data_IF_763880555094
#
_entry.id   IF_763880555094
#
_cell.length_a   1.000
_cell.length_b   1.000
_cell.length_c   1.000
_cell.angle_alpha   90.00
_cell.angle_beta   90.00
_cell.angle_gamma   90.00
#
_symmetry.space_group_name_H-M   'P 1'
#
loop_
_entity.id
_entity.type
_entity.pdbx_description
1 polymer ?
#
# COMPACT_ATOMS: atom_id res chain seq x y z
N UNK A 1 -13.25 7.31 -16.14
CA UNK A 1 -12.30 6.68 -15.53
C UNK A 1 -12.87 7.16 -14.03
N UNK A 2 -13.41 6.51 -12.88
CA UNK A 2 -13.92 7.11 -11.48
C UNK A 2 -12.96 7.21 -10.43
N UNK A 3 -12.90 8.42 -10.11
CA UNK A 3 -11.86 8.35 -9.00
C UNK A 3 -11.91 7.51 -7.51
N UNK A 4 -13.48 6.54 -7.60
CA UNK A 4 -13.92 5.80 -6.50
C UNK A 4 -13.38 4.72 -6.31
N UNK A 5 -12.89 4.22 -8.21
CA UNK A 5 -11.93 2.87 -8.01
C UNK A 5 -10.59 3.17 -7.48
N UNK A 6 -9.92 4.54 -7.67
CA UNK A 6 -8.40 4.24 -7.24
C UNK A 6 -8.26 4.01 -5.46
N UNK A 7 -9.51 4.50 -4.89
CA UNK A 7 -9.75 4.71 -3.34
C UNK A 7 -10.13 3.04 -3.05
N UNK A 8 -10.59 2.91 -3.79
CA UNK A 8 -11.62 1.19 -3.43
C UNK A 8 -10.50 0.21 -3.64
N UNK A 9 -9.42 0.45 -4.72
CA UNK A 9 -8.72 -0.40 -5.41
C UNK A 9 -7.55 -0.57 -4.30
N UNK A 10 -7.38 0.08 -3.38
CA UNK A 10 -5.90 0.31 -2.61
C UNK A 10 -6.55 -0.88 -1.11
N UNK A 11 -7.74 -0.98 -1.26
CA UNK A 11 -8.68 -1.59 -0.09
C UNK A 11 -8.04 -1.10 1.33
N UNK A 12 -8.79 0.60 1.37
CA UNK A 12 -8.39 1.36 2.86
C UNK A 12 -8.30 1.21 4.12
N UNK A 13 -9.88 -0.04 4.45
CA UNK A 13 -9.90 -1.09 5.44
C UNK A 13 -8.33 -1.52 5.69
N UNK A 14 -8.04 -2.32 4.98
CA UNK A 14 -6.45 -3.06 5.22
C UNK A 14 -5.51 -2.90 5.03
N UNK A 15 -5.30 -1.56 4.61
CA UNK A 15 -4.85 -0.24 4.72
C UNK A 15 -4.49 0.49 5.90
N UNK A 16 -5.62 0.58 6.40
CA UNK A 16 -5.46 1.87 7.77
C UNK A 16 -5.05 0.76 8.78
N UNK A 17 -5.79 -0.71 9.06
CA UNK A 17 -5.59 -2.19 10.04
C UNK A 17 -3.92 -2.26 9.43
N UNK A 18 -3.78 -2.08 8.65
CA UNK A 18 -1.99 -2.51 8.40
C UNK A 18 -0.95 -1.25 9.27
N UNK A 19 -1.25 0.01 8.84
CA UNK A 19 -0.74 1.05 9.64
C UNK A 19 -0.93 1.21 11.16
N UNK A 20 -1.90 0.52 11.57
CA UNK A 20 -2.32 0.67 12.78
C UNK A 20 -1.61 -0.37 13.68
N UNK A 21 -1.66 -1.61 13.04
CA UNK A 21 -0.66 -2.74 13.12
C UNK A 21 0.33 -2.05 13.40
N UNK A 22 1.08 -1.80 12.65
CA UNK A 22 2.13 -1.12 12.80
C UNK A 22 2.74 -0.31 13.86
N UNK A 23 1.89 0.68 13.79
CA UNK A 23 2.26 1.63 15.06
C UNK A 23 1.93 0.36 16.51
N UNK A 24 0.90 -0.48 16.59
CA UNK A 24 0.82 -1.07 17.73
C UNK A 24 2.19 -2.03 17.84
N UNK A 25 2.66 -2.50 16.96
CA UNK A 25 3.60 -3.21 17.33
C UNK A 25 4.84 -2.66 17.65
N UNK A 26 5.44 -1.22 17.10
CA UNK A 26 6.27 -0.31 17.81
C UNK A 26 5.94 -0.14 19.19
N UNK A 27 4.86 0.29 19.64
CA UNK A 27 4.77 0.60 20.83
C UNK A 27 4.90 -1.14 21.63
N UNK A 28 4.20 -1.98 21.16
CA UNK A 28 4.76 -3.33 22.28
C UNK A 28 6.38 -3.37 22.33
N UNK A 29 7.06 -3.40 21.00
CA UNK A 29 8.39 -3.23 20.99
C UNK A 29 9.65 -2.71 21.92
N UNK A 30 9.06 -0.87 21.62
CA UNK A 30 9.68 -0.13 22.36
C UNK A 30 8.65 0.41 23.79
N UNK A 31 8.04 -0.25 24.54
CA UNK A 31 6.96 0.33 25.46
C UNK A 31 6.06 1.54 25.23
N UNK A 32 6.44 2.69 24.40
CA UNK A 32 6.32 4.03 24.29
C UNK A 32 5.47 4.64 22.85
N UNK A 33 4.84 5.18 22.46
CA UNK A 33 3.91 5.62 21.06
C UNK A 33 5.09 6.27 20.69
N UNK A 34 5.88 6.21 19.54
CA UNK A 34 7.25 6.73 18.58
C UNK A 34 6.87 8.05 18.47
N UNK A 35 7.42 9.10 18.24
CA UNK A 35 7.07 10.46 18.16
C UNK A 35 6.49 10.32 16.37
N UNK A 36 7.44 9.04 15.56
CA UNK A 36 7.16 9.31 14.12
C UNK A 36 6.03 8.42 13.43
N UNK A 37 4.90 8.31 14.66
CA UNK A 37 3.81 7.33 14.58
C UNK A 37 3.15 7.88 13.59
N UNK A 38 3.01 8.94 12.87
CA UNK A 38 2.63 9.76 12.08
C UNK A 38 2.38 8.92 10.73
N UNK A 39 3.83 9.15 10.46
CA UNK A 39 4.79 8.84 9.01
C UNK A 39 4.81 6.91 9.11
N UNK A 40 4.78 6.34 10.28
CA UNK A 40 4.90 4.68 10.45
C UNK A 40 3.27 4.90 9.77
N UNK A 41 2.72 4.94 10.42
CA UNK A 41 1.33 4.39 9.78
C UNK A 41 1.08 4.97 8.23
N UNK A 42 1.45 6.36 7.44
CA UNK A 42 1.32 6.70 6.47
C UNK A 42 2.53 5.88 5.12
N UNK A 43 3.64 5.38 5.72
CA UNK A 43 4.23 4.53 4.54
C UNK A 43 3.45 3.70 4.85
N UNK A 44 3.10 2.83 5.94
CA UNK A 44 2.38 1.08 5.69
C UNK A 44 1.36 1.46 5.15
N UNK A 45 0.33 2.33 5.23
CA UNK A 45 -0.95 2.80 4.39
C UNK A 45 -0.59 2.38 3.03
N UNK A 46 0.33 2.91 2.27
CA UNK A 46 0.59 3.91 1.29
C UNK A 46 1.37 2.45 0.45
N UNK A 47 1.74 1.52 1.35
CA UNK A 47 3.22 0.40 0.90
C UNK A 47 1.76 -0.62 1.03
N UNK A 48 1.01 -0.68 1.62
CA UNK A 48 -0.19 -2.16 2.27
C UNK A 48 -0.80 -1.76 0.62
N UNK A 49 -1.19 -0.27 -0.16
CA UNK A 49 -2.27 -0.37 -0.89
C UNK A 49 -1.74 -0.37 -2.03
N UNK A 50 -0.25 -0.15 -2.67
CA UNK A 50 0.44 -0.63 -3.60
C UNK A 50 0.76 -1.90 -3.42
N UNK A 51 0.70 -2.71 -2.83
CA UNK A 51 0.61 -4.20 -2.56
C UNK A 51 -0.62 -5.08 -3.29
N UNK A 52 -1.87 -4.05 -2.24
CA UNK A 52 -2.77 -4.48 -2.71
C UNK A 52 -3.35 -3.99 -4.71
N UNK A 53 -3.15 -2.95 -5.09
CA UNK A 53 -2.71 -3.17 -6.48
C UNK A 53 -2.12 -3.70 -7.34
N UNK A 54 -1.02 -4.00 -6.70
CA UNK A 54 -0.34 -4.39 -7.91
C UNK A 54 -0.56 -5.85 -7.75
N UNK A 55 -1.05 -6.48 -6.53
CA UNK A 55 -1.93 -7.57 -6.58
C UNK A 55 -3.05 -8.05 -7.52
N UNK A 56 -4.25 -6.91 -7.65
CA UNK A 56 -5.32 -6.80 -8.37
C UNK A 56 -4.59 -6.56 -9.83
N UNK A 57 -3.57 -6.45 -10.25
CA UNK A 57 -2.92 -6.21 -11.66
C UNK A 57 -2.46 -7.68 -12.27
N UNK A 58 -2.01 -8.20 -11.42
CA UNK A 58 -1.56 -9.63 -11.85
C UNK A 58 -2.44 -10.84 -11.39
N UNK A 59 -3.48 -10.77 -10.42
CA UNK A 59 -4.62 -11.07 -10.98
C UNK A 59 -6.15 -11.21 -11.88
N UNK A 60 -5.90 -9.89 -12.02
CA UNK A 60 -6.66 -9.45 -13.34
C UNK A 60 -7.53 -10.80 -14.18
N UNK A 61 -6.88 -11.46 -14.55
CA UNK A 61 -7.57 -12.39 -15.78
C UNK A 61 -8.49 -13.80 -14.78
N UNK A 62 -8.00 -14.09 -13.45
CA UNK A 62 -8.16 -14.45 -12.70
C UNK A 62 -9.83 -14.11 -12.36
N UNK A 63 -9.95 -12.69 -11.07
CA UNK A 63 -10.68 -11.83 -10.87
C UNK A 63 -11.20 -11.44 -11.81
N UNK A 64 -11.53 -11.84 -13.44
CA UNK A 64 -12.35 -11.70 -14.27
C UNK A 64 -13.53 -12.48 -14.21
N UNK A 65 -13.01 -13.68 -13.79
CA UNK A 65 -13.86 -14.85 -13.66
C UNK A 65 -14.46 -14.89 -12.48
N UNK A 66 -13.50 -15.16 -11.10
CA UNK A 66 -13.90 -15.03 -9.53
C UNK A 66 -14.51 -13.54 -8.86
N UNK A 67 -14.74 -12.46 -9.30
CA UNK A 67 -14.45 -10.90 -8.89
C UNK A 67 -14.71 -10.37 -9.98
N UNK A 68 -15.49 -10.43 -11.09
CA UNK A 68 -15.91 -9.80 -11.71
C UNK A 68 -16.33 -7.88 -11.49
N UNK A 69 -17.01 -7.70 -10.40
CA UNK A 69 -17.01 -6.61 -10.06
C UNK A 69 -15.71 -5.62 -9.58
N UNK A 70 -14.38 -5.82 -9.47
CA UNK A 70 -13.27 -5.29 -9.18
C UNK A 70 -12.60 -4.16 -10.30
N UNK A 71 -11.78 -3.47 -9.23
CA UNK A 71 -11.63 -2.01 -10.27
C UNK A 71 -11.34 -2.54 -11.70
N UNK A 72 -10.32 -3.64 -11.55
CA UNK A 72 -9.80 -3.80 -13.23
C UNK A 72 -10.19 -4.75 -14.07
N UNK A 73 -11.03 -5.78 -13.86
CA UNK A 73 -12.28 -6.93 -14.74
C UNK A 73 -12.99 -6.15 -15.12
N UNK A 74 -13.88 -5.16 -14.29
CA UNK A 74 -15.37 -4.16 -14.67
C UNK A 74 -14.44 -3.07 -15.24
N UNK A 75 -13.36 -3.09 -15.91
CA UNK A 75 -13.27 -1.54 -16.30
C UNK A 75 -13.14 -0.29 -15.66
N UNK A 76 -13.17 -0.30 -14.35
CA UNK A 76 -13.11 1.20 -13.55
C UNK A 76 -11.86 1.54 -13.95
N UNK A 77 -10.70 1.56 -13.71
CA UNK A 77 -9.14 1.12 -14.05
C UNK A 77 -8.67 0.29 -14.73
N UNK A 78 -8.05 0.66 -15.94
CA UNK A 78 -7.32 -0.25 -16.58
C UNK A 78 -5.70 -0.47 -15.89
N UNK A 79 -5.43 -1.73 -16.54
CA UNK A 79 -4.22 -2.22 -16.03
C UNK A 79 -3.21 -1.55 -16.14
N UNK A 80 -2.83 -0.85 -17.31
CA UNK A 80 -1.90 0.19 -17.40
C UNK A 80 -2.47 1.48 -16.48
N UNK A 81 -2.95 2.09 -16.49
CA UNK A 81 -3.15 3.16 -15.06
C UNK A 81 -2.85 2.36 -13.38
N UNK A 82 -3.75 0.91 -13.02
CA UNK A 82 -3.17 0.52 -12.31
C UNK A 82 -1.91 0.42 -11.87
N UNK A 83 -1.08 0.27 -13.09
CA UNK A 83 0.62 -0.59 -12.19
C UNK A 83 1.05 0.56 -12.38
N UNK A 84 0.82 1.93 -13.22
CA UNK A 84 1.47 3.17 -12.70
C UNK A 84 1.02 3.46 -11.66
N UNK A 85 0.03 3.48 -11.00
CA UNK A 85 -0.49 3.72 -10.11
C UNK A 85 0.27 2.91 -8.35
N UNK A 86 0.49 1.76 -8.28
CA UNK A 86 1.15 0.83 -8.05
C UNK A 86 2.48 1.64 -7.85
N UNK A 87 3.06 1.56 -8.84
CA UNK A 87 4.72 2.42 -8.54
C UNK A 87 4.80 3.50 -7.73
N UNK A 88 3.95 4.69 -8.31
CA UNK A 88 3.17 5.89 -7.69
C UNK A 88 3.25 5.34 -6.29
N UNK A 89 2.19 4.82 -5.99
CA UNK A 89 2.73 4.62 -4.53
C UNK A 89 3.81 3.64 -3.85
N UNK A 90 4.32 2.75 -4.23
CA UNK A 90 5.73 2.42 -3.83
C UNK A 90 6.50 3.47 -3.93
N UNK A 91 6.69 4.27 -4.71
CA UNK A 91 7.41 5.36 -4.91
C UNK A 91 7.18 6.31 -3.89
N UNK A 92 6.01 6.83 -3.87
CA UNK A 92 5.81 7.91 -2.13
C UNK A 92 5.90 7.00 -1.08
N UNK A 93 5.19 6.11 -0.44
CA UNK A 93 5.98 5.46 0.77
C UNK A 93 7.08 5.12 0.67
N UNK A 94 8.13 4.74 -0.12
CA UNK A 94 9.79 4.43 0.10
C UNK A 94 9.98 6.17 0.53
N UNK A 95 9.88 6.83 -0.60
CA UNK A 95 10.55 8.28 -0.39
C UNK A 95 9.68 8.75 1.05
N UNK A 96 9.02 8.58 1.47
CA UNK A 96 8.54 8.99 2.91
C UNK A 96 9.17 8.28 3.35
N UNK A 97 9.82 7.08 3.96
CA UNK A 97 10.43 6.45 4.72
C UNK A 97 12.04 6.78 4.65
N UNK A 98 12.69 7.20 3.47
CA UNK A 98 13.43 7.53 3.24
C UNK A 98 13.78 8.85 3.89
N UNK A 99 13.13 10.06 3.80
CA UNK A 99 13.35 11.15 4.44
C UNK A 99 12.80 11.39 5.85
N UNK A 100 12.13 10.52 6.67
CA UNK A 100 11.72 10.85 7.65
C UNK A 100 11.78 9.73 8.57
N UNK A 101 12.26 8.26 7.93
CA UNK A 101 12.57 7.49 8.95
C UNK A 101 14.09 7.26 9.06
N UNK A 102 14.65 6.45 10.76
CA UNK A 102 16.08 6.11 10.02
C UNK A 102 16.52 4.95 8.68
N UNK A 103 17.77 5.08 8.51
CA UNK A 103 18.19 4.60 7.62
C UNK A 103 17.98 3.27 7.40
N UNK A 104 18.19 2.20 8.55
CA UNK A 104 17.79 0.90 8.76
C UNK A 104 15.94 0.34 8.62
N UNK A 105 14.86 1.64 8.64
CA UNK A 105 14.26 1.40 8.76
C UNK A 105 13.28 1.72 7.06
N UNK A 106 13.82 2.57 6.25
CA UNK A 106 13.84 3.10 5.47
C UNK A 106 14.24 1.70 4.39
N UNK A 107 15.15 1.38 4.63
CA UNK A 107 15.61 -0.28 3.83
C UNK A 107 14.96 -1.16 3.88
N UNK A 108 14.36 -1.26 5.41
CA UNK A 108 13.11 -2.69 5.24
C UNK A 108 11.92 -2.29 4.35
N UNK A 109 11.68 -0.60 4.34
CA UNK A 109 10.45 -0.49 3.22
C UNK A 109 10.56 -0.71 1.82
N UNK A 110 11.82 -0.08 1.59
CA UNK A 110 12.09 -0.96 0.10
C UNK A 110 12.25 -1.99 -0.15
N UNK A 111 12.98 -3.18 0.69
CA UNK A 111 12.83 -4.43 0.69
C UNK A 111 11.71 -5.13 0.31
N UNK A 112 11.00 -4.49 1.48
CA UNK A 112 9.59 -5.25 1.52
C UNK A 112 8.80 -4.26 0.26
N UNK A 113 8.77 -3.31 -0.52
CA UNK A 113 8.24 -2.88 -1.74
C UNK A 113 8.98 -3.49 -2.93
N UNK A 114 9.80 -4.31 -3.12
CA UNK A 114 10.39 -4.87 -4.13
C UNK A 114 10.07 -6.51 -4.11
N UNK A 115 9.97 -7.01 -2.73
CA UNK A 115 9.33 -8.76 -2.50
C UNK A 115 7.48 -8.81 -3.22
N UNK A 116 7.30 -7.55 -3.09
CA UNK A 116 5.64 -7.21 -3.34
C UNK A 116 5.37 -7.53 -5.21
#
# INVERSE_FOLDING_TARGET
MNGAAYISIIRPVNAVVAGLAGILATIIATGSVPAEFFFIFLIILTITGAGNVINDYYDREIDAINQPSRPIPSGKISPGHARIYAVFLFLAGNGIAIWFMPQPIAAIAVVNSILL
#
